data_IF_968044031404
#
_entry.id   IF_968044031404
#
_cell.length_a   1.000
_cell.length_b   1.000
_cell.length_c   1.000
_cell.angle_alpha   90.00
_cell.angle_beta   90.00
_cell.angle_gamma   90.00
#
_symmetry.space_group_name_H-M   'P 1'
#
loop_
_entity.id
_entity.type
_entity.pdbx_description
1 polymer ?
#
# COMPACT_ATOMS: atom_id res chain seq x y z
N UNK A 1 -14.36 0.75 -10.07
CA UNK A 1 -14.04 1.68 -10.88
C UNK A 1 -14.77 1.65 -11.99
N UNK A 2 -15.00 2.97 -12.89
CA UNK A 2 -15.68 2.78 -14.05
C UNK A 2 -14.68 3.63 -14.53
N UNK A 3 -14.19 3.41 -15.79
CA UNK A 3 -13.65 4.18 -17.17
C UNK A 3 -13.80 4.29 -18.28
N UNK A 4 -13.79 5.77 -18.17
CA UNK A 4 -14.74 5.96 -20.09
C UNK A 4 -13.32 6.86 -20.78
N UNK A 5 -11.80 7.13 -19.97
CA UNK A 5 -11.02 7.34 -20.67
C UNK A 5 -10.00 7.70 -19.75
N UNK A 6 -8.60 6.99 -20.44
CA UNK A 6 -7.30 6.92 -19.99
C UNK A 6 -7.00 8.21 -19.13
N UNK A 7 -6.66 8.05 -17.97
CA UNK A 7 -5.91 9.43 -17.03
C UNK A 7 -6.90 10.34 -16.12
N UNK A 8 -8.71 9.73 -16.66
CA UNK A 8 -9.27 10.77 -15.66
C UNK A 8 -10.02 9.39 -14.75
N UNK A 9 -9.95 9.63 -13.18
CA UNK A 9 -10.64 8.83 -12.21
C UNK A 9 -11.54 9.72 -12.30
N UNK A 10 -12.71 8.68 -12.86
CA UNK A 10 -14.02 9.45 -12.17
C UNK A 10 -14.25 8.94 -10.78
N UNK A 11 -15.20 9.16 -10.16
CA UNK A 11 -15.97 9.40 -8.79
C UNK A 11 -16.02 7.84 -8.20
N UNK A 12 -15.07 7.73 -6.81
CA UNK A 12 -15.20 6.64 -6.34
C UNK A 12 -16.03 6.36 -5.61
N UNK A 13 -17.11 5.23 -6.04
CA UNK A 13 -18.57 5.01 -5.32
C UNK A 13 -17.06 3.87 -3.96
N UNK A 14 -17.83 4.82 -2.69
CA UNK A 14 -17.55 3.91 -1.39
C UNK A 14 -18.72 3.04 -1.38
N UNK A 15 -19.08 1.74 -0.83
CA UNK A 15 -19.66 1.14 -0.66
C UNK A 15 -19.55 0.36 1.02
N UNK A 16 -20.65 0.67 2.03
CA UNK A 16 -20.04 0.89 3.16
C UNK A 16 -20.18 2.03 3.66
N UNK A 17 -20.03 2.19 5.20
CA UNK A 17 -20.29 3.15 5.97
C UNK A 17 -19.11 3.65 6.50
N UNK A 18 -18.01 4.60 6.48
CA UNK A 18 -16.82 4.86 7.08
C UNK A 18 -16.29 5.92 7.94
N UNK A 19 -17.75 6.30 7.95
CA UNK A 19 -17.48 7.90 9.08
C UNK A 19 -17.54 7.50 10.08
N UNK A 20 -16.14 8.70 10.87
CA UNK A 20 -15.42 8.42 12.17
C UNK A 20 -14.69 7.15 12.36
N UNK A 21 -14.37 6.13 11.48
CA UNK A 21 -13.76 5.28 11.10
C UNK A 21 -12.26 5.45 10.40
N UNK A 22 -11.24 4.60 11.31
CA UNK A 22 -10.28 4.41 10.79
C UNK A 22 -9.80 3.24 9.79
N UNK A 23 -9.79 3.70 8.42
CA UNK A 23 -9.57 2.65 7.08
C UNK A 23 -8.36 2.48 6.87
N UNK A 24 -8.38 1.41 6.13
CA UNK A 24 -6.93 1.08 5.97
C UNK A 24 -7.39 0.21 4.28
N UNK A 25 -6.89 0.98 3.35
CA UNK A 25 -6.58 0.20 2.45
C UNK A 25 -5.57 -0.69 2.26
N UNK A 26 -5.96 -1.69 1.54
CA UNK A 26 -5.33 -2.99 1.61
C UNK A 26 -5.27 -3.09 -0.33
N UNK A 27 -3.52 -3.29 -0.79
CA UNK A 27 -3.70 -3.79 -2.34
C UNK A 27 -2.09 -4.85 -2.07
N UNK A 28 -2.10 -5.65 -3.62
CA UNK A 28 -0.67 -6.49 -3.55
C UNK A 28 0.58 -5.85 -4.05
N UNK A 29 0.25 -4.92 -5.13
CA UNK A 29 1.19 -3.68 -5.64
C UNK A 29 1.12 -2.18 -6.01
N UNK A 30 1.49 -1.35 -5.76
CA UNK A 30 1.61 -0.13 -6.07
C UNK A 30 2.67 0.66 -6.63
N UNK A 31 2.10 1.01 -7.72
CA UNK A 31 3.25 1.81 -9.21
C UNK A 31 3.20 3.07 -8.53
N UNK A 32 2.40 3.92 -9.64
CA UNK A 32 2.72 5.22 -9.53
C UNK A 32 2.04 5.97 -8.34
N UNK A 33 1.00 5.20 -7.47
CA UNK A 33 0.22 6.10 -6.52
C UNK A 33 -1.04 6.40 -6.08
N UNK A 34 -1.73 7.27 -7.90
CA UNK A 34 -2.52 7.94 -7.68
C UNK A 34 -3.79 6.85 -7.50
N UNK A 35 -4.12 5.83 -7.80
CA UNK A 35 -5.15 5.11 -7.26
C UNK A 35 -5.36 4.96 -5.77
N UNK A 36 -4.48 4.51 -4.94
CA UNK A 36 -4.28 4.96 -3.57
C UNK A 36 -4.59 6.68 -2.95
N UNK A 37 -3.97 7.28 -3.67
CA UNK A 37 -4.21 8.63 -3.12
C UNK A 37 -5.32 9.09 -3.41
N UNK A 38 -6.40 9.05 -4.30
CA UNK A 38 -6.96 9.12 -4.83
C UNK A 38 -8.43 8.54 -3.77
N UNK A 39 -8.22 6.96 -3.64
CA UNK A 39 -8.69 6.70 -2.34
C UNK A 39 -9.22 6.80 -1.13
N UNK A 40 -8.00 7.61 -1.04
CA UNK A 40 -7.90 8.21 0.67
C UNK A 40 -8.24 9.42 0.62
N UNK A 41 -8.86 10.16 -0.31
CA UNK A 41 -9.13 11.55 0.06
C UNK A 41 -10.68 11.07 -0.61
N UNK A 42 -10.76 10.18 -1.12
CA UNK A 42 -12.88 9.69 -1.35
C UNK A 42 -13.13 9.38 -0.10
N UNK A 43 -11.94 8.00 1.07
CA UNK A 43 -12.64 7.69 2.33
C UNK A 43 -12.84 9.20 3.32
N UNK A 44 -11.68 10.06 3.45
CA UNK A 44 -11.47 11.37 4.10
C UNK A 44 -12.78 11.91 3.99
N UNK A 45 -13.28 12.45 2.84
CA UNK A 45 -14.31 13.18 2.15
C UNK A 45 -16.08 12.32 2.77
N UNK A 46 -15.96 11.50 2.55
CA UNK A 46 -16.61 10.49 3.44
C UNK A 46 -17.20 10.32 5.14
N UNK A 47 -16.03 11.34 5.37
CA UNK A 47 -15.64 10.88 7.32
C UNK A 47 -15.14 10.14 7.63
N UNK A 48 -13.97 9.22 7.02
CA UNK A 48 -13.53 8.59 7.81
C UNK A 48 -12.04 9.43 8.40
N UNK A 49 -12.06 8.64 9.61
CA UNK A 49 -10.86 8.98 10.81
C UNK A 49 -9.66 9.57 10.68
N UNK A 50 -9.08 8.69 9.67
CA UNK A 50 -7.41 8.37 8.74
C UNK A 50 -8.02 7.29 8.03
N UNK A 51 -6.54 7.62 6.77
CA UNK A 51 -6.65 6.52 6.03
C UNK A 51 -4.73 5.74 5.81
N UNK A 52 -5.00 4.73 6.46
CA UNK A 52 -3.37 4.31 6.06
C UNK A 52 -3.41 3.42 4.76
N UNK A 53 -2.30 3.00 4.42
CA UNK A 53 -2.39 2.29 3.47
C UNK A 53 -1.43 0.88 3.48
N UNK A 54 -1.62 -0.21 3.40
CA UNK A 54 -0.81 -1.72 3.33
C UNK A 54 -0.49 -2.01 1.94
N UNK A 55 0.59 -2.31 1.27
CA UNK A 55 0.64 -2.58 0.25
C UNK A 55 2.07 -3.92 0.36
N UNK A 56 2.08 -5.14 -0.24
CA UNK A 56 3.16 -5.86 -0.41
C UNK A 56 4.27 -5.34 -1.26
N UNK A 57 4.04 -5.18 -2.34
CA UNK A 57 5.15 -4.33 -3.24
C UNK A 57 4.96 -3.35 -3.69
N UNK A 58 5.91 -2.25 -3.58
CA UNK A 58 6.13 -0.77 -3.73
C UNK A 58 6.73 -0.73 -5.10
N UNK A 59 6.23 -1.03 -5.92
CA UNK A 59 6.91 -0.55 -7.19
C UNK A 59 7.44 1.00 -7.08
N UNK A 60 6.06 2.29 -7.06
CA UNK A 60 6.43 3.47 -6.36
C UNK A 60 7.53 3.89 -7.61
N UNK A 61 6.72 3.90 -8.67
CA UNK A 61 7.71 4.35 -10.38
C UNK A 61 7.58 5.79 -10.07
N UNK A 62 8.53 6.51 -10.54
CA UNK A 62 8.60 8.11 -10.92
C UNK A 62 8.44 8.79 -9.92
N UNK A 63 7.32 10.08 -9.87
CA UNK A 63 7.28 10.73 -9.12
C UNK A 63 6.27 10.09 -7.91
N UNK A 64 6.16 9.06 -7.78
CA UNK A 64 5.41 8.73 -6.94
C UNK A 64 5.44 8.58 -5.14
N UNK A 65 6.98 8.36 -4.75
CA UNK A 65 7.52 9.06 -3.37
C UNK A 65 6.73 10.76 -3.06
N UNK A 66 6.95 11.39 -4.01
CA UNK A 66 6.33 12.87 -4.15
C UNK A 66 4.98 13.04 -3.59
N UNK A 67 4.30 12.29 -4.73
CA UNK A 67 3.03 11.79 -4.86
C UNK A 67 2.44 11.58 -3.08
N UNK A 68 2.87 10.54 -2.79
CA UNK A 68 2.77 10.09 -1.25
C UNK A 68 3.15 11.15 -0.33
N UNK A 69 4.45 11.34 -0.44
CA UNK A 69 4.39 12.87 0.57
C UNK A 69 3.73 14.20 0.45
N UNK A 70 3.28 14.61 -0.35
CA UNK A 70 2.14 15.53 -0.33
C UNK A 70 0.64 15.02 -0.10
N UNK A 71 0.55 13.57 -0.32
CA UNK A 71 -1.12 13.06 0.05
C UNK A 71 -1.92 13.39 1.13
N UNK A 72 -1.98 14.79 1.54
CA UNK A 72 -2.40 14.59 3.10
C UNK A 72 -3.72 14.11 3.53
N UNK A 73 -4.30 13.20 2.74
CA UNK A 73 -5.65 12.39 3.11
C UNK A 73 -5.14 11.07 3.50
N UNK A 74 -4.07 10.77 3.45
CA UNK A 74 -3.35 9.41 3.28
C UNK A 74 -2.20 9.40 4.92
N UNK A 75 -2.59 9.05 5.91
CA UNK A 75 -1.65 8.95 7.06
C UNK A 75 -0.32 8.22 6.94
N UNK A 76 -0.56 7.14 6.14
CA UNK A 76 1.02 6.27 6.21
C UNK A 76 0.81 5.13 4.59
N UNK A 77 1.75 4.65 4.05
CA UNK A 77 1.62 3.52 3.16
C UNK A 77 2.88 2.87 3.87
N UNK A 78 2.48 1.51 4.02
CA UNK A 78 3.46 0.49 4.81
C UNK A 78 3.91 -0.19 3.28
N UNK A 79 5.10 -0.57 3.12
CA UNK A 79 5.30 -1.49 2.26
C UNK A 79 6.31 -2.65 2.50
N UNK A 80 6.44 -3.52 1.80
CA UNK A 80 7.45 -5.22 2.16
C UNK A 80 9.07 -4.12 1.60
N UNK A 81 10.13 -4.69 1.76
CA UNK A 81 11.16 -4.82 1.44
C UNK A 81 11.06 -6.17 0.44
N UNK A 82 10.20 -6.62 -0.26
CA UNK A 82 10.33 -7.04 -1.42
C UNK A 82 10.56 -6.34 -2.63
N UNK A 83 10.94 -4.98 -3.00
CA UNK A 83 11.60 -4.24 -4.05
C UNK A 83 12.53 -3.16 -3.12
N UNK A 84 13.86 -3.28 -3.92
CA UNK A 84 14.59 -2.37 -3.38
C UNK A 84 14.29 -1.04 -3.04
N UNK A 85 14.05 -0.01 -2.16
CA UNK A 85 13.90 1.43 -1.85
C UNK A 85 14.88 2.31 -2.40
N UNK A 86 14.37 2.70 -3.20
CA UNK A 86 15.16 4.04 -3.53
C UNK A 86 15.64 5.04 -2.63
N UNK A 87 16.54 6.27 -2.56
CA UNK A 87 16.78 6.93 -1.91
C UNK A 87 15.40 8.18 -1.42
N UNK A 88 14.81 8.02 -2.53
CA UNK A 88 13.74 9.26 -2.54
C UNK A 88 12.45 8.46 -1.52
N UNK A 89 12.47 6.83 -1.61
CA UNK A 89 11.43 6.28 -0.87
C UNK A 89 11.64 6.15 0.78
N UNK A 90 12.66 5.91 0.73
CA UNK A 90 13.55 6.06 2.18
C UNK A 90 13.42 7.22 2.77
N UNK A 91 13.67 8.66 2.15
CA UNK A 91 13.63 9.86 2.48
C UNK A 91 11.81 10.10 2.75
N UNK A 92 11.19 9.43 2.68
CA UNK A 92 9.71 9.78 2.49
C UNK A 92 9.38 9.29 4.09
N UNK A 93 8.89 10.40 4.82
CA UNK A 93 8.28 9.87 5.93
C UNK A 93 6.80 9.46 6.25
N UNK A 94 6.02 9.55 5.33
CA UNK A 94 4.90 8.57 5.07
C UNK A 94 5.09 7.17 4.72
N UNK A 95 6.18 6.77 4.24
CA UNK A 95 6.33 5.48 3.61
C UNK A 95 7.51 4.80 5.18
N UNK A 96 6.62 3.84 5.16
CA UNK A 96 7.40 2.49 6.38
C UNK A 96 7.56 1.53 5.67
N UNK A 97 8.63 0.79 5.99
CA UNK A 97 9.12 -0.59 4.96
C UNK A 97 9.24 -1.43 6.21
N UNK A 98 8.52 -2.98 5.94
CA UNK A 98 8.65 -3.94 6.89
C UNK A 98 9.49 -4.65 6.37
N UNK A 99 10.38 -5.38 6.85
CA UNK A 99 11.33 -6.89 6.10
C UNK A 99 10.11 -7.83 5.90
N UNK A 100 9.97 -8.91 5.49
CA UNK A 100 9.97 -9.92 4.77
C UNK A 100 11.14 -10.94 4.65
N UNK A 101 12.58 -10.56 5.30
CA UNK A 101 13.25 -11.28 5.03
C UNK A 101 13.21 -12.70 6.18
N UNK A 102 12.99 -12.54 7.40
CA UNK A 102 12.53 -13.94 8.22
C UNK A 102 10.81 -15.11 7.32
N UNK A 103 10.39 -14.01 7.24
CA UNK A 103 9.39 -15.18 6.06
C UNK A 103 10.01 -16.10 5.08
N UNK A 104 10.73 -15.06 4.00
CA UNK A 104 12.00 -15.83 3.15
C UNK A 104 12.62 -16.96 4.31
N UNK A 105 13.18 -16.47 4.99
CA UNK A 105 14.52 -17.13 5.28
C UNK A 105 13.80 -18.23 5.79
N UNK A 106 12.94 -18.42 6.17
CA UNK A 106 12.40 -19.45 6.77
C UNK A 106 11.40 -21.05 6.13
N UNK A 107 10.79 -20.19 4.77
CA UNK A 107 10.17 -20.63 3.94
C UNK A 107 11.57 -21.59 3.23
N UNK A 108 12.67 -20.55 2.83
CA UNK A 108 13.79 -21.82 2.68
C UNK A 108 14.50 -22.42 2.98
N UNK A 109 14.55 -22.40 4.49
CA UNK A 109 14.96 -23.12 5.47
C UNK A 109 13.84 -24.46 5.20
N UNK A 110 12.37 -24.27 5.64
CA UNK A 110 11.72 -25.57 5.02
C UNK A 110 11.94 -25.84 4.46
N UNK A 111 11.98 -25.43 2.87
CA UNK A 111 12.49 -26.09 1.86
C UNK A 111 13.41 -26.98 1.39
N UNK A 112 14.12 -26.28 2.07
CA UNK A 112 15.92 -27.09 2.13
C UNK A 112 15.66 -28.78 3.22
N UNK A 113 15.06 -28.49 4.15
CA UNK A 113 14.51 -29.55 5.05
C UNK A 113 13.24 -30.34 4.70
N UNK A 114 12.88 -29.90 3.47
CA UNK A 114 11.76 -30.92 3.25
C UNK A 114 10.34 -30.72 4.35
N UNK A 115 10.12 -29.53 5.19
CA UNK A 115 9.36 -29.26 6.01
C UNK A 115 7.99 -28.26 5.18
N UNK A 116 7.06 -28.29 5.74
CA UNK A 116 6.11 -28.31 4.86
C UNK A 116 5.99 -26.51 5.20
N UNK A 117 6.32 -25.79 3.82
CA UNK A 117 5.84 -24.70 3.93
C UNK A 117 4.39 -23.73 4.34
N UNK A 118 3.07 -24.70 3.98
CA UNK A 118 1.96 -24.16 4.24
C UNK A 118 1.36 -24.11 6.10
N UNK A 119 2.75 -24.11 6.65
CA UNK A 119 2.21 -23.87 8.28
C UNK A 119 2.62 -22.02 8.12
N UNK A 120 3.63 -21.66 7.32
CA UNK A 120 3.37 -20.22 6.96
C UNK A 120 2.52 -18.82 6.99
N UNK A 121 1.62 -19.71 6.37
CA UNK A 121 0.35 -18.80 6.04
C UNK A 121 -0.74 -18.89 7.18
N UNK A 122 -0.52 -19.45 8.66
CA UNK A 122 -1.34 -19.34 9.79
C UNK A 122 -0.98 -18.34 10.76
#
# INVERSE_FOLDING_TARGET
KRREHAGVSEVMHIIGDVKDRHCILFDDIVDSGGTLCNAAVALMEKGAKSVSAYVTHGVLSDNAPDRIAKAEALTRLVISDSIEATPQIDACKKIEIVSISDLLAEAIRRIANEESVSSLFD
#
